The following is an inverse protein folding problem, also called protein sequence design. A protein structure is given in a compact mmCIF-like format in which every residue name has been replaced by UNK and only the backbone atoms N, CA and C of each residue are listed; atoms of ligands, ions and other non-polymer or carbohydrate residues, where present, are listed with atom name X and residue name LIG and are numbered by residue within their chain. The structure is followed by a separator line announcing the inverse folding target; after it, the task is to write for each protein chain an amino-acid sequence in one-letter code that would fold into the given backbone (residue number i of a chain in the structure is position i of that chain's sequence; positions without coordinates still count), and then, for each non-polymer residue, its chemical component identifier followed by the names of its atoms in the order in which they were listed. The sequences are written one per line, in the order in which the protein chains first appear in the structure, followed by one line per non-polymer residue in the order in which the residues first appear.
data_IF_821193954639
#
_entry.id   IF_821193954639
#
_cell.length_a   1.000
_cell.length_b   1.000
_cell.length_c   1.000
_cell.angle_alpha   90.00
_cell.angle_beta   90.00
_cell.angle_gamma   90.00
#
_symmetry.space_group_name_H-M   'P 1'
#
loop_
_entity.id
_entity.type
_entity.pdbx_description
1 polymer ?
#
# COMPACT_ATOMS: atom_id res chain seq x y z
N UNK A 1 0.33 36.98 -23.60
CA UNK A 1 -0.03 37.38 -22.26
C UNK A 1 -0.52 39.17 -21.90
N UNK A 2 -1.22 39.05 -21.51
CA UNK A 2 -1.30 40.60 -20.52
C UNK A 2 -0.56 40.94 -19.53
N UNK A 3 0.32 42.24 -19.85
CA UNK A 3 0.90 42.66 -19.40
C UNK A 3 0.53 43.70 -17.99
N UNK A 4 1.41 44.34 -16.74
CA UNK A 4 0.74 45.11 -15.50
C UNK A 4 0.58 46.17 -15.97
N UNK A 5 1.56 46.84 -17.08
CA UNK A 5 1.04 47.72 -18.07
C UNK A 5 -0.42 47.98 -19.20
N UNK A 6 -0.36 46.66 -19.75
CA UNK A 6 -1.85 46.17 -20.67
C UNK A 6 -3.13 46.73 -19.07
N UNK A 7 -3.18 45.76 -18.33
CA UNK A 7 -3.87 46.31 -17.29
C UNK A 7 -3.94 48.10 -16.54
N UNK A 8 -2.98 48.32 -16.30
CA UNK A 8 -2.87 50.07 -16.34
C UNK A 8 -3.32 51.04 -17.12
N UNK A 9 -3.11 50.49 -18.45
CA UNK A 9 -3.53 51.44 -19.39
C UNK A 9 -5.38 51.21 -19.36
N UNK A 10 -5.68 50.26 -19.42
CA UNK A 10 -7.04 49.76 -19.38
C UNK A 10 -7.61 50.56 -18.34
N UNK A 11 -7.30 50.23 -17.38
CA UNK A 11 -7.82 50.85 -16.04
C UNK A 11 -8.18 52.50 -15.73
N UNK A 12 -6.81 52.66 -17.12
CA UNK A 12 -6.60 54.09 -16.73
C UNK A 12 -6.35 55.00 -15.34
N UNK A 13 -4.76 53.83 -14.89
CA UNK A 13 -4.43 54.54 -13.68
C UNK A 13 -2.76 53.96 -13.95
N UNK A 14 -1.98 54.46 -12.77
CA UNK A 14 -0.38 54.00 -12.75
C UNK A 14 -0.24 52.98 -12.59
N UNK A 15 1.07 51.70 -13.46
CA UNK A 15 0.91 50.57 -13.17
C UNK A 15 1.53 50.56 -11.28
N UNK A 16 1.73 51.10 -10.62
CA UNK A 16 1.79 51.61 -9.33
C UNK A 16 0.73 51.50 -8.58
N UNK A 17 -0.43 51.91 -9.08
CA UNK A 17 -1.93 51.95 -8.98
C UNK A 17 -2.45 50.45 -8.52
N UNK A 18 -1.89 49.79 -10.19
CA UNK A 18 -2.81 48.72 -10.22
C UNK A 18 -1.93 47.17 -9.41
N UNK A 19 -0.36 47.87 -8.83
CA UNK A 19 0.35 47.16 -8.16
C UNK A 19 -0.09 46.85 -6.64
N UNK A 20 -0.67 48.37 -6.12
CA UNK A 20 -1.02 48.81 -4.93
C UNK A 20 -2.68 47.64 -4.76
N UNK A 21 -3.35 47.94 -5.68
CA UNK A 21 -4.65 46.92 -5.93
C UNK A 21 -4.54 45.46 -5.53
N UNK A 22 -3.69 45.08 -6.34
CA UNK A 22 -3.05 43.71 -6.14
C UNK A 22 -2.17 43.20 -4.99
N UNK A 23 -1.76 44.06 -4.64
CA UNK A 23 -0.88 43.39 -3.28
C UNK A 23 -1.40 44.03 -2.35
N UNK A 24 -2.45 44.69 -1.96
CA UNK A 24 -2.98 45.40 -1.18
C UNK A 24 -2.34 46.18 0.10
N UNK A 25 -0.98 46.59 -0.74
CA UNK A 25 0.06 47.14 0.10
C UNK A 25 -0.50 48.42 0.34
N UNK A 26 -1.71 49.42 0.19
CA UNK A 26 -1.68 50.82 0.26
C UNK A 26 -3.27 51.15 -0.02
N UNK A 27 -4.03 51.95 0.79
CA UNK A 27 -5.92 52.01 0.27
C UNK A 27 -5.50 52.69 -0.98
N UNK A 28 -6.69 52.13 -1.81
CA UNK A 28 -7.10 52.87 -3.03
C UNK A 28 -8.22 52.69 -3.04
N UNK A 29 -9.13 53.61 -3.32
CA UNK A 29 -10.68 54.23 -3.38
C UNK A 29 -11.22 52.88 -4.06
N UNK A 30 -12.21 53.08 -3.62
CA UNK A 30 -13.58 51.47 -4.37
C UNK A 30 -13.60 51.20 -5.29
N UNK A 31 -14.19 52.44 -6.25
CA UNK A 31 -14.03 53.02 -7.64
C UNK A 31 -13.11 52.48 -8.20
N UNK A 32 -11.64 53.19 -7.69
CA UNK A 32 -10.43 52.38 -8.58
C UNK A 32 -10.15 51.09 -9.11
N UNK A 33 -10.38 50.89 -7.67
CA UNK A 33 -10.08 48.97 -7.46
C UNK A 33 -11.04 48.49 -8.20
N UNK A 34 -12.76 48.58 -8.30
CA UNK A 34 -13.15 47.85 -9.66
C UNK A 34 -12.68 48.17 -10.49
N UNK A 35 -12.50 49.38 -11.23
CA UNK A 35 -12.34 49.68 -12.58
C UNK A 35 -10.82 48.27 -12.59
N UNK A 36 -9.82 48.72 -11.96
CA UNK A 36 -8.25 47.72 -11.99
C UNK A 36 -8.89 45.97 -12.15
N UNK A 37 -10.26 45.66 -11.04
CA UNK A 37 -10.44 44.50 -11.41
C UNK A 37 -11.67 44.18 -12.46
N UNK A 38 -11.68 44.76 -12.85
CA UNK A 38 -12.63 44.51 -14.26
C UNK A 38 -11.49 44.69 -15.15
N UNK A 39 -10.37 45.14 -15.59
CA UNK A 39 -9.71 45.73 -16.45
C UNK A 39 -8.56 44.31 -16.62
N UNK A 40 -8.28 43.45 -14.98
CA UNK A 40 -7.70 42.53 -14.93
C UNK A 40 -8.47 41.32 -15.33
N UNK A 41 -10.01 41.16 -15.35
CA UNK A 41 -10.86 40.22 -15.87
C UNK A 41 -11.10 40.47 -17.37
N UNK A 42 -11.31 41.42 -17.79
CA UNK A 42 -11.62 41.84 -19.27
C UNK A 42 -10.09 41.05 -20.45
N UNK A 43 -8.91 41.34 -19.67
CA UNK A 43 -7.52 41.45 -19.78
C UNK A 43 -7.03 39.35 -20.20
N UNK A 44 -7.94 38.88 -18.97
CA UNK A 44 -7.28 37.27 -18.63
C UNK A 44 -5.99 37.67 -17.81
N UNK A 45 -6.05 38.34 -16.81
CA UNK A 45 -4.61 38.85 -16.82
C UNK A 45 -4.29 37.95 -15.12
N UNK A 46 -3.68 37.06 -16.01
CA UNK A 46 -3.30 36.17 -15.03
C UNK A 46 -1.34 36.63 -13.97
N UNK A 47 -1.55 36.87 -12.80
CA UNK A 47 -0.25 36.89 -12.43
C UNK A 47 0.96 35.81 -12.31
N UNK A 48 2.05 36.65 -13.35
CA UNK A 48 3.37 36.08 -13.68
C UNK A 48 4.19 35.07 -12.65
N UNK A 49 3.69 34.17 -11.68
CA UNK A 49 4.45 33.29 -10.68
C UNK A 49 6.13 34.02 -10.84
N UNK A 50 7.24 33.66 -11.97
CA UNK A 50 8.06 33.76 -11.85
C UNK A 50 8.33 35.58 -11.48
N UNK A 51 7.78 36.53 -12.24
CA UNK A 51 8.13 38.00 -11.74
C UNK A 51 8.08 38.10 -10.49
N UNK A 52 6.94 37.36 -9.68
CA UNK A 52 6.78 37.74 -7.93
C UNK A 52 7.97 37.10 -7.53
N UNK A 53 8.39 35.77 -7.80
CA UNK A 53 9.70 34.96 -6.99
C UNK A 53 11.57 35.83 -7.88
N UNK A 54 11.13 36.68 -8.88
CA UNK A 54 12.18 37.42 -8.62
C UNK A 54 12.11 38.30 -7.93
N UNK A 55 11.15 39.29 -7.53
CA UNK A 55 10.86 40.21 -6.71
C UNK A 55 10.69 39.99 -5.43
N UNK A 56 10.60 39.52 -4.92
CA UNK A 56 10.57 38.92 -3.34
C UNK A 56 11.14 38.01 -3.29
N UNK A 57 12.90 37.87 -2.93
CA UNK A 57 13.22 36.92 -1.98
C UNK A 57 12.84 36.38 -1.12
N UNK A 58 11.39 35.65 -1.52
CA UNK A 58 10.98 35.08 -0.60
C UNK A 58 10.98 33.79 -0.42
N UNK A 59 12.13 32.97 -0.92
CA UNK A 59 12.44 31.48 -0.44
C UNK A 59 11.83 30.61 0.18
N UNK A 60 10.13 30.79 0.48
CA UNK A 60 9.41 29.78 1.43
C UNK A 60 9.50 28.30 1.15
N UNK A 61 10.18 27.79 0.17
CA UNK A 61 10.52 26.76 -0.60
C UNK A 61 11.72 25.44 0.47
N UNK A 62 11.10 24.65 0.63
CA UNK A 62 12.44 23.48 1.46
C UNK A 62 12.18 22.57 0.15
N UNK A 63 13.58 21.86 -0.36
CA UNK A 63 13.27 20.53 -1.53
C UNK A 63 13.70 19.65 -0.59
N UNK A 64 12.89 18.64 -0.86
CA UNK A 64 13.15 16.85 -0.62
C UNK A 64 13.62 15.96 -2.05
N UNK A 65 14.68 15.69 -1.66
CA UNK A 65 15.13 14.45 -3.16
C UNK A 65 15.10 13.18 -2.12
N UNK A 66 14.07 12.39 -2.80
CA UNK A 66 14.26 10.74 -2.25
C UNK A 66 14.77 10.13 -3.56
N UNK A 67 14.56 8.56 -3.17
CA UNK A 67 14.69 7.78 -3.51
C UNK A 67 13.29 7.41 -4.56
N UNK A 68 12.76 6.34 -4.40
CA UNK A 68 10.86 6.24 -4.25
C UNK A 68 10.05 6.47 -3.72
N UNK A 69 8.99 7.51 -4.12
CA UNK A 69 8.12 7.93 -3.13
C UNK A 69 7.38 7.27 -3.00
N UNK A 70 7.08 6.33 -3.74
CA UNK A 70 5.94 4.72 -3.23
C UNK A 70 6.59 3.80 -2.07
N UNK A 71 8.27 4.11 -2.11
CA UNK A 71 8.19 3.03 -0.68
C UNK A 71 8.40 3.63 0.92
N UNK A 72 7.61 2.92 1.51
CA UNK A 72 7.08 3.46 2.66
C UNK A 72 8.06 4.32 3.57
N UNK A 73 9.37 3.83 3.70
CA UNK A 73 10.54 4.28 4.18
C UNK A 73 10.94 6.27 3.76
N UNK A 74 10.18 6.39 2.54
CA UNK A 74 10.59 8.16 1.91
C UNK A 74 9.48 8.60 2.28
N UNK A 75 8.09 7.53 2.42
CA UNK A 75 6.69 8.35 2.66
C UNK A 75 7.08 8.68 4.14
N UNK A 76 7.62 8.27 4.85
CA UNK A 76 8.04 8.69 6.34
C UNK A 76 8.79 9.72 6.52
N UNK A 77 10.10 9.88 5.70
CA UNK A 77 11.05 10.62 5.74
C UNK A 77 10.24 11.97 5.03
N UNK A 78 9.38 12.16 4.18
CA UNK A 78 8.89 12.98 3.82
C UNK A 78 7.75 13.51 4.48
N UNK A 79 6.87 12.89 5.31
CA UNK A 79 6.24 13.45 5.90
C UNK A 79 6.78 14.20 7.30
N UNK A 80 8.34 13.68 7.72
CA UNK A 80 8.54 14.25 8.93
C UNK A 80 9.55 15.41 8.44
N UNK A 81 9.82 15.42 7.65
CA UNK A 81 10.45 16.96 6.06
C UNK A 81 9.03 17.97 6.43
N UNK A 82 7.87 17.44 6.22
CA UNK A 82 6.87 17.83 5.81
C UNK A 82 6.04 19.02 7.08
N UNK A 83 6.15 17.86 7.99
CA UNK A 83 5.70 18.41 9.38
C UNK A 83 6.77 19.93 10.03
N UNK A 84 7.91 19.71 9.89
CA UNK A 84 8.92 20.57 10.14
C UNK A 84 8.67 22.13 9.13
N UNK A 85 8.59 21.51 8.09
CA UNK A 85 8.64 22.20 6.83
C UNK A 85 6.86 23.30 7.25
N UNK A 86 5.56 22.69 7.24
CA UNK A 86 4.70 23.34 7.58
C UNK A 86 4.71 24.28 9.34
N UNK A 87 5.50 23.79 10.27
CA UNK A 87 5.41 25.07 11.16
C UNK A 87 6.43 25.87 11.06
N UNK A 88 7.16 25.80 10.13
CA UNK A 88 8.03 26.89 9.88
C UNK A 88 7.67 28.20 8.55
N UNK A 89 6.24 27.32 8.15
CA UNK A 89 5.38 28.25 7.10
C UNK A 89 6.47 28.12 5.67
N UNK A 90 7.32 27.49 5.39
CA UNK A 90 7.81 27.02 3.89
C UNK A 90 6.97 25.93 3.77
N UNK A 91 7.16 25.61 2.29
CA UNK A 91 6.39 24.96 0.79
C UNK A 91 7.05 23.89 0.86
N UNK A 92 6.83 22.62 0.70
CA UNK A 92 7.75 21.19 0.26
C UNK A 92 7.70 20.98 -0.98
N UNK A 93 8.97 20.82 -1.69
CA UNK A 93 9.18 20.27 -2.86
C UNK A 93 9.40 19.21 -3.11
N UNK A 94 9.02 17.73 -3.50
CA UNK A 94 9.29 16.58 -3.97
C UNK A 94 9.69 15.99 -4.77
N UNK A 95 11.11 15.29 -5.01
CA UNK A 95 11.49 14.83 -6.07
C UNK A 95 11.82 13.83 -6.25
N UNK A 96 11.86 12.52 -6.78
CA UNK A 96 12.16 11.20 -6.95
C UNK A 96 13.22 11.44 -7.78
N UNK A 97 14.82 10.81 -7.42
CA UNK A 97 15.16 10.06 -8.16
C UNK A 97 15.70 8.35 -8.39
N UNK A 98 15.01 7.67 -7.77
CA UNK A 98 14.79 6.26 -8.45
C UNK A 98 15.53 5.77 -8.45
N UNK A 99 17.20 5.67 -7.00
CA UNK A 99 17.89 5.31 -7.20
C UNK A 99 18.71 5.06 -8.53
N UNK A 100 18.87 6.05 -9.51
CA UNK A 100 19.49 6.09 -10.42
C UNK A 100 20.46 7.72 -10.69
N UNK A 101 21.52 7.68 -10.91
CA UNK A 101 22.76 8.69 -10.81
C UNK A 101 21.99 9.91 -11.99
N UNK A 102 21.53 10.00 -12.71
CA UNK A 102 21.01 10.91 -14.05
C UNK A 102 19.53 11.44 -13.59
N UNK A 103 18.55 10.39 -12.91
CA UNK A 103 17.73 11.13 -12.31
C UNK A 103 17.63 11.71 -10.68
N UNK A 104 18.44 11.53 -10.03
CA UNK A 104 19.22 12.11 -8.82
C UNK A 104 19.75 13.25 -9.18
N UNK A 105 20.52 13.42 -10.59
CA UNK A 105 20.91 14.26 -10.37
C UNK A 105 20.30 15.55 -11.12
N UNK A 106 19.28 15.18 -11.97
CA UNK A 106 18.04 16.34 -12.78
C UNK A 106 17.28 16.46 -11.59
N UNK A 107 16.76 16.15 -10.32
CA UNK A 107 16.48 16.11 -9.60
C UNK A 107 16.98 17.10 -8.15
N UNK A 108 18.11 17.04 -8.26
CA UNK A 108 18.93 17.83 -7.27
C UNK A 108 19.04 19.18 -8.37
N UNK A 109 19.51 19.15 -9.39
CA UNK A 109 19.06 21.15 -10.41
C UNK A 109 17.78 21.23 -10.36
N UNK A 110 16.88 20.74 -10.47
CA UNK A 110 15.50 20.70 -10.64
C UNK A 110 15.06 21.76 -8.96
N UNK A 111 15.34 21.05 -7.98
CA UNK A 111 15.12 21.94 -7.01
C UNK A 111 16.28 23.00 -6.48
N UNK A 112 17.37 22.90 -7.00
CA UNK A 112 18.09 24.04 -6.98
C UNK A 112 17.64 25.35 -8.10
N UNK A 113 17.17 24.94 -9.15
CA UNK A 113 16.72 26.05 -10.31
C UNK A 113 15.27 26.46 -9.93
N UNK A 114 14.43 25.55 -8.76
CA UNK A 114 13.13 26.23 -8.36
C UNK A 114 13.33 27.50 -7.06
N UNK A 115 14.60 27.53 -7.04
CA UNK A 115 14.92 28.36 -5.90
C UNK A 115 14.67 27.88 -4.53
N UNK A 116 14.84 26.56 -4.44
CA UNK A 116 14.54 26.31 -2.75
C UNK A 116 15.70 26.57 -1.68
N UNK A 117 15.50 27.23 -0.69
CA UNK A 117 16.22 27.81 0.83
C UNK A 117 16.73 26.84 1.08
N UNK A 118 16.83 25.65 1.59
CA UNK A 118 17.23 23.97 2.18
C UNK A 118 16.66 22.73 1.11
N UNK A 119 17.85 22.31 1.03
CA UNK A 119 17.19 20.77 0.61
C UNK A 119 17.81 19.87 1.54
N UNK A 120 16.96 18.87 1.86
CA UNK A 120 17.08 17.59 2.19
C UNK A 120 17.53 16.32 1.04
N UNK A 121 18.56 15.69 1.34
CA UNK A 121 18.51 15.26 0.09
C UNK A 121 19.07 13.17 0.57
N UNK A 122 18.39 12.64 -0.17
CA UNK A 122 18.91 11.00 -0.13
C UNK A 122 19.06 10.86 -1.69
N UNK A 123 20.47 10.51 -1.39
CA UNK A 123 20.94 10.09 -2.65
C UNK A 123 22.04 8.62 -2.74
N UNK A 124 21.65 7.62 -3.47
CA UNK A 124 22.43 6.80 -3.44
C UNK A 124 23.02 6.34 -4.88
N UNK A 125 23.31 6.61 -5.71
CA UNK A 125 23.65 6.66 -6.72
C UNK A 125 24.70 7.77 -7.18
N UNK A 126 24.24 8.90 -7.00
CA UNK A 126 25.35 10.09 -7.45
C UNK A 126 26.52 10.02 -6.72
N UNK A 127 27.45 9.85 -7.05
CA UNK A 127 29.13 9.98 -7.03
C UNK A 127 28.89 11.16 -5.60
N UNK A 128 30.07 10.83 -4.49
CA UNK A 128 30.47 12.30 -3.15
C UNK A 128 30.89 13.31 -3.92
N UNK A 129 31.59 13.15 -4.78
CA UNK A 129 32.49 14.16 -5.86
C UNK A 129 31.36 15.30 -6.12
N UNK A 130 30.39 14.93 -6.67
CA UNK A 130 29.22 15.90 -7.37
C UNK A 130 27.90 16.58 -6.36
N UNK A 131 27.70 15.48 -5.02
CA UNK A 131 26.97 16.13 -3.52
C UNK A 131 28.09 17.30 -2.91
N UNK A 132 29.57 17.14 -2.79
CA UNK A 132 30.46 17.78 -2.41
C UNK A 132 30.22 19.04 -3.32
N UNK A 133 30.36 18.84 -5.09
CA UNK A 133 30.86 20.34 -5.81
C UNK A 133 28.79 20.80 -4.81
N UNK A 134 27.48 20.34 -5.80
CA UNK A 134 26.62 21.06 -5.26
C UNK A 134 26.22 21.69 -3.41
N UNK A 135 26.71 20.99 -2.59
CA UNK A 135 27.07 21.26 -0.81
C UNK A 135 28.26 22.68 -0.74
N UNK A 136 29.45 23.17 -1.27
CA UNK A 136 30.20 23.74 -1.92
C UNK A 136 29.11 25.21 -2.44
N UNK A 137 28.06 25.05 -3.20
CA UNK A 137 27.49 26.22 -3.78
C UNK A 137 26.11 26.47 -2.85
N UNK A 138 25.77 25.33 -2.34
CA UNK A 138 24.38 25.21 -1.71
C UNK A 138 24.45 25.07 0.38
N UNK A 139 25.30 25.93 0.77
CA UNK A 139 25.24 25.63 2.14
C UNK A 139 23.91 25.22 2.75
N UNK A 140 22.83 25.19 2.47
CA UNK A 140 21.51 24.62 3.42
C UNK A 140 21.40 22.90 2.72
N UNK A 141 22.44 22.71 2.16
CA UNK A 141 22.07 20.94 1.56
C UNK A 141 22.42 20.33 2.78
N UNK A 142 21.18 19.15 3.24
CA UNK A 142 21.49 18.26 4.48
C UNK A 142 21.58 16.90 3.46
N UNK A 143 22.46 15.46 3.41
CA UNK A 143 22.67 14.12 3.21
C UNK A 143 21.83 13.58 4.19
N UNK A 144 20.99 12.82 3.22
CA UNK A 144 20.24 11.30 4.66
C UNK A 144 20.64 10.25 4.37
N UNK A 145 20.76 9.47 5.29
CA UNK A 145 21.26 7.81 5.25
C UNK A 145 22.48 7.77 3.84
N UNK A 146 23.25 8.78 4.62
CA UNK A 146 24.26 8.67 3.60
C UNK A 146 25.51 9.56 4.23
N UNK A 147 27.03 8.74 4.48
CA UNK A 147 28.01 10.07 4.84
C UNK A 147 28.99 10.03 4.08
N UNK A 148 29.26 11.26 4.35
CA UNK A 148 30.60 11.95 3.05
C UNK A 148 31.51 12.99 4.06
N UNK A 149 32.49 11.97 4.05
CA UNK A 149 33.70 13.06 4.87
C UNK A 149 34.13 14.41 4.38
N UNK A 150 33.75 14.70 3.15
CA UNK A 150 34.11 16.36 3.04
C UNK A 150 32.90 17.47 3.56
N UNK A 151 31.32 17.09 4.16
CA UNK A 151 30.43 17.64 4.64
C UNK A 151 29.76 16.26 5.55
N UNK A 152 30.83 16.26 6.22
CA UNK A 152 29.97 15.01 7.69
C UNK A 152 29.50 15.67 8.44
N UNK A 153 29.32 17.17 8.45
CA UNK A 153 28.46 18.19 9.73
C UNK A 153 26.89 18.57 9.12
N UNK A 154 26.69 18.02 7.67
CA UNK A 154 25.48 17.61 6.92
C UNK A 154 25.02 16.38 6.99
N UNK A 155 25.58 15.58 7.58
CA UNK A 155 25.09 13.94 7.18
C UNK A 155 24.26 13.57 8.14
N UNK A 156 23.42 13.30 8.14
CA UNK A 156 22.60 12.54 8.84
C UNK A 156 22.20 11.09 8.36
N UNK A 157 23.64 10.06 9.35
CA UNK A 157 23.35 8.74 8.77
C UNK A 157 23.17 8.02 10.12
N UNK A 158 23.01 6.72 9.35
CA UNK A 158 22.98 5.36 10.62
C UNK A 158 24.10 4.57 10.28
N UNK A 159 25.10 4.32 11.58
CA UNK A 159 26.30 2.97 11.11
C UNK A 159 25.95 1.71 10.85
N UNK A 160 25.40 1.72 9.87
CA UNK A 160 24.82 -0.03 9.08
C UNK A 160 25.86 -1.15 9.92
N UNK A 161 26.92 -1.28 10.07
CA UNK A 161 27.77 -2.18 10.46
C UNK A 161 27.79 -2.50 11.74
N UNK A 162 28.08 -1.56 12.23
CA UNK A 162 27.69 -1.51 14.10
C UNK A 162 25.78 -1.68 14.21
N UNK A 163 24.77 -1.40 13.91
CA UNK A 163 23.84 -1.60 13.88
C UNK A 163 23.65 -3.27 13.48
N UNK A 164 23.92 -3.77 12.47
CA UNK A 164 23.71 -4.93 12.16
C UNK A 164 24.64 -5.82 13.05
N UNK A 165 25.79 -5.42 13.84
CA UNK A 165 26.21 -6.55 14.43
C UNK A 165 25.54 -6.48 15.67
N UNK A 166 24.86 -5.62 16.30
CA UNK A 166 24.36 -5.39 17.49
C UNK A 166 23.04 -6.09 17.21
N UNK A 167 22.29 -6.06 16.29
CA UNK A 167 21.15 -6.95 16.22
C UNK A 167 21.65 -8.80 15.98
N UNK A 168 22.69 -8.85 15.38
CA UNK A 168 22.97 -10.24 15.31
C UNK A 168 23.78 -11.00 16.51
N UNK A 169 24.13 -9.85 17.37
CA UNK A 169 24.64 -10.26 18.33
C UNK A 169 23.85 -10.40 19.25
N UNK A 170 22.61 -9.91 19.74
CA UNK A 170 21.36 -9.96 20.34
C UNK A 170 20.51 -11.27 20.15
N UNK A 171 20.55 -11.80 18.70
CA UNK A 171 20.19 -13.30 18.55
C UNK A 171 20.89 -14.29 18.90
N UNK A 172 22.47 -13.74 18.57
CA UNK A 172 23.54 -14.87 19.68
C UNK A 172 23.68 -15.08 20.75
N UNK A 173 23.27 -13.84 21.49
CA UNK A 173 23.30 -13.68 23.02
C UNK A 173 21.78 -14.66 23.73
N UNK A 174 20.45 -14.65 22.65
CA UNK A 174 19.82 -15.42 22.67
C UNK A 174 19.72 -16.72 22.60
N UNK A 175 21.34 -17.59 22.30
CA UNK A 175 21.09 -18.70 22.10
C UNK A 175 20.82 -19.36 20.54
N UNK A 176 20.30 -18.58 19.24
CA UNK A 176 20.62 -18.73 18.24
C UNK A 176 21.92 -18.90 17.86
N UNK A 177 21.92 -20.10 17.32
CA UNK A 177 23.53 -20.18 15.92
C UNK A 177 23.60 -20.47 14.66
N UNK A 178 22.21 -20.75 13.96
CA UNK A 178 21.88 -20.97 12.67
C UNK A 178 21.24 -19.26 12.51
N UNK A 179 21.52 -18.53 11.99
CA UNK A 179 20.86 -17.19 11.71
C UNK A 179 21.03 -16.68 10.79
N UNK A 180 19.65 -17.03 9.41
CA UNK A 180 19.87 -16.11 7.90
C UNK A 180 20.20 -15.11 8.02
N UNK A 181 20.41 -13.67 7.00
CA UNK A 181 20.31 -12.78 6.73
C UNK A 181 19.85 -12.27 5.07
N UNK A 182 18.34 -12.25 4.83
CA UNK A 182 17.79 -11.72 3.91
C UNK A 182 18.22 -10.05 4.00
N UNK A 183 18.40 -9.93 2.34
CA UNK A 183 19.10 -8.39 1.86
C UNK A 183 18.32 -8.19 0.83
N UNK A 184 18.72 -7.41 0.13
CA UNK A 184 18.43 -6.63 -1.20
C UNK A 184 19.26 -7.11 -2.70
N UNK A 185 18.65 -6.87 -3.68
CA UNK A 185 20.15 -6.99 -4.74
C UNK A 185 20.64 -5.99 -5.32
N UNK A 186 19.90 -4.53 -4.46
CA UNK A 186 20.30 -2.90 -4.41
C UNK A 186 21.85 -2.83 -4.42
N UNK A 187 22.17 -2.79 -5.25
CA UNK A 187 24.26 -2.35 -5.94
C UNK A 187 24.19 -0.58 -4.58
N UNK A 188 23.76 -0.68 -3.40
CA UNK A 188 23.91 0.03 -2.58
C UNK A 188 24.97 -0.33 -1.02
N UNK A 189 25.61 0.86 -0.58
CA UNK A 189 26.71 0.44 0.28
C UNK A 189 26.21 0.21 1.72
N UNK A 190 24.59 0.36 2.26
CA UNK A 190 23.93 -0.23 3.13
C UNK A 190 23.85 -1.36 3.29
N UNK A 191 23.55 -2.30 1.99
CA UNK A 191 23.08 -3.15 1.55
C UNK A 191 25.13 -4.31 2.30
N UNK A 192 25.96 -3.76 2.27
CA UNK A 192 27.08 -4.17 2.35
C UNK A 192 27.63 -4.37 4.00
N UNK A 193 27.47 -2.98 4.27
CA UNK A 193 27.70 -2.72 5.64
C UNK A 193 26.55 -3.35 6.37
N UNK A 194 25.65 -3.64 6.14
CA UNK A 194 24.89 -4.30 7.10
C UNK A 194 24.76 -5.81 7.41
N UNK A 195 25.15 -6.16 5.63
CA UNK A 195 26.06 -8.05 5.64
C UNK A 195 27.41 -8.23 6.38
N UNK A 196 28.51 -7.39 6.37
CA UNK A 196 29.80 -7.19 7.27
C UNK A 196 29.63 -7.14 8.61
N UNK A 197 28.19 -6.39 9.04
CA UNK A 197 28.00 -6.59 10.62
C UNK A 197 27.54 -7.69 10.87
N UNK A 198 26.36 -8.30 10.31
CA UNK A 198 26.20 -9.61 10.65
C UNK A 198 27.62 -10.65 10.70
N UNK A 199 28.35 -10.73 9.80
CA UNK A 199 29.43 -11.62 9.61
C UNK A 199 30.32 -11.44 10.43
N UNK A 200 30.57 -10.10 10.93
CA UNK A 200 31.42 -9.84 12.21
C UNK A 200 30.67 -10.34 13.33
N UNK A 201 29.58 -10.52 14.04
CA UNK A 201 28.50 -10.61 14.44
C UNK A 201 29.17 -12.15 14.73
N UNK A 202 28.92 -12.84 14.04
CA UNK A 202 28.75 -14.50 13.49
C UNK A 202 30.46 -14.86 13.99
N UNK A 203 31.22 -13.96 13.64
CA UNK A 203 32.56 -14.17 13.61
C UNK A 203 33.59 -13.99 15.06
N UNK A 204 32.42 -13.26 15.91
CA UNK A 204 32.63 -13.17 16.97
C UNK A 204 32.47 -13.87 18.27
N UNK A 205 31.55 -15.12 17.37
CA UNK A 205 31.06 -15.96 17.79
C UNK A 205 31.32 -17.39 17.81
N UNK A 206 32.65 -17.42 16.71
CA UNK A 206 33.07 -18.58 16.40
C UNK A 206 32.02 -19.42 15.26
N UNK A 207 31.34 -18.63 14.70
CA UNK A 207 30.63 -19.52 13.85
C UNK A 207 30.39 -18.57 11.96
N UNK A 208 30.70 -19.51 11.24
CA UNK A 208 30.66 -19.63 9.82
C UNK A 208 29.11 -19.74 9.08
N UNK A 209 28.77 -18.62 8.71
CA UNK A 209 27.18 -18.61 8.46
C UNK A 209 27.49 -19.58 6.77
N UNK A 210 26.45 -20.58 7.03
CA UNK A 210 26.50 -20.96 5.51
C UNK A 210 26.18 -20.13 4.87
N UNK A 211 26.73 -20.01 2.91
CA UNK A 211 26.18 -19.20 2.35
C UNK A 211 24.56 -19.45 1.52
N UNK A 212 23.99 -20.64 2.29
CA UNK A 212 23.09 -20.84 1.56
C UNK A 212 22.03 -19.69 2.74
N UNK A 213 22.43 -19.20 3.73
CA UNK A 213 21.74 -18.48 4.27
C UNK A 213 21.69 -16.82 4.29
N UNK A 214 22.55 -16.67 3.47
CA UNK A 214 22.74 -15.49 2.77
C UNK A 214 21.74 -14.66 1.91
N UNK A 215 20.73 -14.23 2.08
CA UNK A 215 19.42 -14.60 0.73
C UNK A 215 19.47 -12.98 0.30
N UNK A 216 19.93 -12.92 -1.23
CA UNK A 216 19.73 -11.55 -1.81
C UNK A 216 19.01 -11.46 -3.23
N UNK A 217 17.52 -10.78 -2.40
CA UNK A 217 16.50 -11.01 -3.29
C UNK A 217 15.96 -9.05 -3.89
N UNK A 218 15.13 -8.85 -5.06
CA UNK A 218 15.01 -7.81 -5.24
C UNK A 218 14.13 -7.14 -4.18
N UNK A 219 14.13 -5.87 -4.05
CA UNK A 219 13.73 -4.70 -2.80
C UNK A 219 12.06 -4.46 -3.06
N UNK A 220 11.37 -5.48 -2.87
CA UNK A 220 10.19 -5.88 -3.00
C UNK A 220 8.80 -7.02 -2.88
N UNK A 221 7.55 -7.20 -2.67
CA UNK A 221 7.13 -7.95 -2.23
C UNK A 221 7.34 -9.29 -2.40
N UNK A 222 7.28 -9.77 -3.71
CA UNK A 222 8.10 -10.59 -4.56
C UNK A 222 9.76 -10.93 -4.00
N UNK A 223 9.91 -10.22 -3.85
CA UNK A 223 11.63 -10.64 -3.45
C UNK A 223 11.48 -11.16 -2.06
N UNK A 224 10.75 -10.53 -1.10
CA UNK A 224 10.37 -11.12 0.34
C UNK A 224 9.75 -12.20 0.22
N UNK A 225 8.88 -12.86 -1.03
CA UNK A 225 8.17 -13.90 -1.28
C UNK A 225 8.98 -15.09 -1.11
N UNK A 226 9.91 -14.93 -2.08
CA UNK A 226 11.20 -15.61 -2.37
C UNK A 226 12.39 -16.28 -1.51
N UNK A 227 12.33 -14.71 -0.94
CA UNK A 227 13.50 -15.36 -0.23
C UNK A 227 12.54 -15.93 1.17
N UNK A 228 11.25 -15.80 1.43
CA UNK A 228 10.83 -16.89 2.46
C UNK A 228 10.70 -18.26 2.12
N UNK A 229 10.12 -18.29 0.54
CA UNK A 229 10.49 -19.87 -0.26
C UNK A 229 11.77 -20.74 0.14
N UNK A 230 12.87 -19.62 0.02
CA UNK A 230 14.07 -20.23 0.32
C UNK A 230 14.56 -20.82 1.13
N UNK A 231 14.50 -19.81 2.26
CA UNK A 231 14.69 -19.96 4.12
C UNK A 231 13.90 -21.02 4.42
N UNK A 232 12.44 -21.85 4.14
CA UNK A 232 11.37 -22.33 4.16
C UNK A 232 12.41 -23.91 3.70
N UNK A 233 12.94 -24.12 2.66
CA UNK A 233 13.17 -24.97 1.72
C UNK A 233 14.97 -25.05 2.34
N UNK A 234 15.35 -24.30 2.88
CA UNK A 234 17.19 -24.22 3.06
C UNK A 234 17.29 -25.34 4.39
N UNK A 235 16.06 -26.16 4.57
CA UNK A 235 16.59 -27.00 5.98
C UNK A 235 16.67 -25.97 7.64
N UNK A 236 16.81 -24.99 7.18
CA UNK A 236 17.05 -23.91 8.65
C UNK A 236 16.10 -24.17 9.34
N UNK A 237 16.21 -24.65 10.86
CA UNK A 237 15.34 -24.62 11.79
C UNK A 237 15.03 -23.33 12.12
N UNK A 238 13.97 -22.59 11.34
CA UNK A 238 13.62 -21.73 11.82
C UNK A 238 12.89 -21.64 13.39
N UNK A 239 13.73 -20.79 13.86
CA UNK A 239 13.09 -20.26 15.07
C UNK A 239 12.18 -18.60 14.90
N UNK A 240 11.00 -19.20 14.83
CA UNK A 240 10.24 -17.97 14.70
C UNK A 240 9.97 -17.39 16.36
N UNK A 241 10.10 -15.86 16.58
CA UNK A 241 9.16 -15.21 17.16
C UNK A 241 8.32 -14.07 17.37
N UNK A 242 7.61 -15.01 16.20
CA UNK A 242 6.67 -14.34 15.21
C UNK A 242 5.08 -14.98 15.95
N UNK A 243 3.81 -14.30 15.89
CA UNK A 243 2.05 -14.89 16.40
C UNK A 243 1.74 -14.85 14.81
N UNK A 244 1.34 -16.08 14.96
CA UNK A 244 0.47 -16.37 13.88
C UNK A 244 -1.27 -15.81 14.13
N UNK A 245 -1.38 -15.13 13.56
CA UNK A 245 -3.21 -15.37 13.75
C UNK A 245 -3.87 -15.36 11.91
N UNK A 246 -4.94 -16.43 12.67
CA UNK A 246 -5.63 -17.07 11.49
C UNK A 246 -6.43 -16.04 11.13
N UNK A 247 -7.00 -15.84 10.19
CA UNK A 247 -8.69 -15.11 9.85
C UNK A 247 -9.37 -16.33 9.51
N UNK A 248 -10.26 -16.97 10.81
CA UNK A 248 -11.46 -18.34 10.58
C UNK A 248 -12.78 -17.67 10.85
N UNK A 249 -12.73 -16.28 9.66
CA UNK A 249 -14.34 -15.64 9.70
C UNK A 249 -15.36 -16.37 9.00
N UNK A 250 -14.62 -17.52 7.93
CA UNK A 250 -15.72 -18.16 6.90
C UNK A 250 -16.09 -19.83 7.50
N UNK A 251 -15.18 -20.17 8.72
CA UNK A 251 -14.93 -21.66 9.62
C UNK A 251 -16.58 -21.73 9.79
N UNK A 252 -17.80 -21.40 9.92
CA UNK A 252 -19.05 -21.50 10.01
C UNK A 252 -19.63 -21.61 8.38
N UNK A 253 -19.10 -21.50 7.71
CA UNK A 253 -19.63 -21.72 6.07
C UNK A 253 -18.99 -22.74 5.46
N UNK A 254 -19.12 -23.95 5.70
CA UNK A 254 -18.53 -25.17 5.12
C UNK A 254 -19.46 -25.96 4.27
N UNK A 255 -19.57 -26.47 3.41
CA UNK A 255 -20.53 -27.25 3.01
C UNK A 255 -20.51 -28.25 3.89
N UNK A 256 -21.61 -29.56 3.62
CA UNK A 256 -22.28 -30.20 4.31
C UNK A 256 -21.30 -31.05 3.99
N UNK A 257 -20.73 -32.08 4.47
CA UNK A 257 -19.92 -33.70 4.56
C UNK A 257 -18.21 -32.53 4.82
N UNK A 258 -17.85 -31.58 4.90
CA UNK A 258 -16.63 -30.71 4.76
C UNK A 258 -16.08 -30.31 6.07
N UNK A 259 -14.91 -30.40 6.35
CA UNK A 259 -14.50 -29.83 7.61
C UNK A 259 -13.32 -28.81 7.62
N UNK A 260 -13.49 -27.74 8.16
CA UNK A 260 -12.16 -27.02 8.30
C UNK A 260 -11.76 -27.12 10.08
N UNK A 261 -10.33 -27.31 10.10
CA UNK A 261 -9.37 -27.18 10.95
C UNK A 261 -8.66 -26.22 11.59
N UNK A 262 -9.06 -25.88 12.98
CA UNK A 262 -8.86 -24.30 13.45
C UNK A 262 -7.47 -24.58 13.55
N UNK A 263 -6.63 -23.39 13.51
CA UNK A 263 -5.27 -23.29 13.81
C UNK A 263 -4.60 -24.00 15.28
N UNK A 264 -5.95 -23.70 16.10
CA UNK A 264 -6.20 -23.58 17.19
C UNK A 264 -5.84 -25.64 17.90
N UNK A 265 -6.11 -26.43 16.58
CA UNK A 265 -5.55 -27.88 16.77
C UNK A 265 -4.35 -27.88 16.45
N UNK A 266 -3.39 -26.96 16.19
CA UNK A 266 -1.92 -27.36 16.21
C UNK A 266 -1.33 -27.60 18.00
N UNK A 267 -0.65 -28.61 18.27
CA UNK A 267 -0.51 -28.88 19.25
C UNK A 267 -0.15 -28.42 20.09
N UNK A 268 0.05 -28.16 21.45
CA UNK A 268 0.06 -26.99 22.87
C UNK A 268 1.39 -26.55 22.59
N UNK A 269 2.89 -26.78 22.01
CA UNK A 269 4.13 -26.25 21.82
C UNK A 269 3.47 -24.55 20.85
N UNK A 270 2.62 -24.63 20.16
CA UNK A 270 2.21 -23.43 19.44
C UNK A 270 1.07 -22.54 20.18
N UNK A 271 0.56 -23.12 20.81
CA UNK A 271 -0.65 -22.20 21.72
C UNK A 271 -0.21 -21.32 22.47
N UNK A 272 1.13 -20.84 22.71
CA UNK A 272 2.05 -19.55 22.80
C UNK A 272 1.98 -18.15 21.92
N UNK A 273 1.54 -18.92 20.76
CA UNK A 273 2.39 -18.07 19.54
C UNK A 273 0.98 -18.37 18.02
N UNK A 274 -0.09 -18.42 18.54
CA UNK A 274 -1.27 -18.67 17.92
C UNK A 274 -2.45 -17.52 18.46
N UNK A 275 -3.28 -16.81 17.41
CA UNK A 275 -4.85 -16.16 17.58
C UNK A 275 -5.63 -16.64 17.17
N UNK A 276 -6.67 -17.19 16.59
CA UNK A 276 -7.30 -17.20 15.93
C UNK A 276 -8.61 -16.32 15.93
N UNK A 277 -8.92 -15.48 15.01
CA UNK A 277 -9.78 -14.76 14.85
C UNK A 277 -11.12 -14.76 13.93
N UNK A 278 -12.28 -14.92 14.82
CA UNK A 278 -13.74 -15.11 13.70
C UNK A 278 -14.44 -14.02 14.18
N UNK A 279 -15.77 -13.99 13.37
CA UNK A 279 -17.17 -13.00 13.64
C UNK A 279 -18.47 -13.66 12.87
N UNK A 280 -19.18 -13.45 13.91
CA UNK A 280 -20.67 -13.59 13.21
C UNK A 280 -21.01 -12.92 12.12
N UNK A 281 -19.77 -12.03 11.45
CA UNK A 281 -20.36 -11.26 10.41
C UNK A 281 -20.81 -11.93 9.06
N UNK A 282 -20.01 -12.85 8.75
CA UNK A 282 -20.03 -13.86 7.67
C UNK A 282 -21.39 -14.63 7.24
N UNK A 283 -21.12 -15.70 8.37
CA UNK A 283 -22.35 -16.51 8.50
C UNK A 283 -23.70 -15.92 8.87
N UNK A 284 -23.99 -15.04 9.31
CA UNK A 284 -25.20 -14.73 9.79
C UNK A 284 -25.80 -13.50 9.05
N UNK A 285 -24.67 -12.72 8.12
CA UNK A 285 -25.01 -11.14 7.99
C UNK A 285 -24.70 -10.36 8.94
N UNK A 286 -24.18 -10.47 10.05
CA UNK A 286 -24.08 -9.32 10.95
C UNK A 286 -23.23 -8.05 10.95
N UNK A 287 -21.87 -7.80 9.25
CA UNK A 287 -21.07 -6.88 9.14
C UNK A 287 -21.75 -5.33 9.80
N UNK A 288 -22.22 -5.30 10.43
CA UNK A 288 -23.01 -4.11 10.25
C UNK A 288 -22.19 -3.77 11.90
N UNK A 289 -22.52 -4.86 12.68
CA UNK A 289 -22.86 -4.86 13.87
C UNK A 289 -21.07 -4.36 14.62
N UNK A 290 -19.83 -4.88 13.63
CA UNK A 290 -18.57 -4.66 13.75
C UNK A 290 -18.43 -5.41 14.95
N UNK A 291 -18.24 -6.22 15.10
CA UNK A 291 -17.70 -7.48 16.67
C UNK A 291 -17.01 -8.26 16.35
N UNK A 292 -16.15 -8.83 16.87
CA UNK A 292 -15.32 -10.30 16.52
C UNK A 292 -14.81 -10.75 17.67
N UNK A 293 -14.53 -11.94 17.70
CA UNK A 293 -13.87 -13.10 18.80
C UNK A 293 -12.51 -12.88 18.51
N UNK A 294 -10.95 -13.03 19.39
CA UNK A 294 -10.12 -13.81 19.29
C UNK A 294 -10.21 -14.68 20.39
N UNK A 295 -9.85 -15.79 19.78
CA UNK A 295 -9.45 -17.16 20.66
C UNK A 295 -7.93 -17.41 20.56
N UNK A 296 -7.65 -16.80 22.02
CA UNK A 296 -5.99 -16.74 22.26
C UNK A 296 -6.07 -17.46 23.96
N UNK A 297 -5.23 -18.49 23.09
CA UNK A 297 -4.69 -19.85 24.87
C UNK A 297 -4.01 -19.61 25.28
N UNK A 298 -2.99 -18.78 25.24
CA UNK A 298 -2.06 -18.20 25.77
C UNK A 298 -2.32 -16.98 26.44
N UNK A 299 -2.08 -16.95 28.11
CA UNK A 299 -2.61 -15.54 28.91
C UNK A 299 -1.83 -14.63 28.88
N UNK A 300 -0.52 -14.94 28.43
CA UNK A 300 0.48 -13.72 28.17
C UNK A 300 0.23 -13.14 27.04
N UNK A 301 0.09 -13.64 26.04
CA UNK A 301 0.00 -13.09 24.57
C UNK A 301 -1.67 -12.37 24.49
N UNK A 302 -2.54 -13.09 25.15
CA UNK A 302 -4.07 -12.62 25.19
C UNK A 302 -3.77 -11.28 26.30
N UNK A 303 -2.98 -11.32 27.59
CA UNK A 303 -2.94 -9.86 28.09
C UNK A 303 -2.34 -9.18 27.41
N UNK A 304 -1.19 -9.34 26.36
CA UNK A 304 -0.34 -7.88 25.52
C UNK A 304 -1.18 -7.70 25.00
N UNK A 305 -2.24 -8.51 24.10
CA UNK A 305 -3.27 -7.83 22.74
C UNK A 305 -4.29 -7.25 23.87
N UNK A 306 -4.82 -7.83 24.51
CA UNK A 306 -6.17 -6.61 25.53
C UNK A 306 -5.43 -5.05 25.63
N UNK A 307 -4.09 -5.32 25.92
CA UNK A 307 -3.74 -3.91 26.76
C UNK A 307 -3.28 -3.07 24.99
N UNK A 308 -3.25 -3.30 24.42
CA UNK A 308 -3.20 -2.95 22.75
C UNK A 308 -4.75 -2.46 22.64
N UNK A 309 -5.47 -3.37 22.07
CA UNK A 309 -6.51 -3.30 21.68
C UNK A 309 -7.14 -2.17 23.25
N UNK A 310 -7.25 -2.36 24.24
CA UNK A 310 -7.33 -0.70 25.22
C UNK A 310 -6.64 0.45 24.44
N UNK A 311 -5.19 0.59 24.28
CA UNK A 311 -4.38 1.52 24.14
C UNK A 311 -5.02 2.16 22.64
N UNK A 312 -5.60 1.64 22.29
CA UNK A 312 -6.44 2.40 20.85
C UNK A 312 -8.04 2.24 20.81
N UNK A 313 -8.56 1.93 22.01
CA UNK A 313 -10.36 2.15 21.50
C UNK A 313 -10.79 0.97 21.11
N UNK A 314 -10.16 -0.11 21.00
CA UNK A 314 -10.87 -0.95 20.10
C UNK A 314 -12.12 -2.10 20.81
N UNK A 315 -11.96 -1.83 22.15
CA UNK A 315 -12.56 -2.45 23.35
C UNK A 315 -13.91 -1.85 23.52
N UNK A 316 -14.28 -1.34 22.57
CA UNK A 316 -15.89 -0.22 22.71
C UNK A 316 -17.36 -1.13 21.97
N UNK A 317 -17.50 -1.55 22.30
CA UNK A 317 -18.88 -2.85 21.60
C UNK A 317 -20.14 -2.07 22.42
N UNK A 318 -20.88 -2.02 20.99
CA UNK A 318 -22.24 -1.68 20.96
C UNK A 318 -23.18 -3.02 22.10
N UNK A 319 -23.99 -2.77 22.93
CA UNK A 319 -25.48 -3.37 23.57
C UNK A 319 -25.63 -4.78 22.71
N UNK A 320 -26.01 -4.18 21.45
CA UNK A 320 -26.90 -4.88 19.97
C UNK A 320 -25.44 -6.21 19.47
N UNK A 321 -24.66 -5.47 19.30
CA UNK A 321 -23.98 -6.37 18.71
C UNK A 321 -23.36 -7.72 19.55
N UNK A 322 -23.04 -7.13 20.64
CA UNK A 322 -22.98 -8.52 21.81
C UNK A 322 -23.79 -9.07 21.88
N UNK A 323 -25.17 -8.95 21.84
CA UNK A 323 -26.62 -10.17 21.87
C UNK A 323 -26.46 -10.54 21.03
N UNK A 324 -26.67 -9.78 19.53
CA UNK A 324 -26.96 -10.37 18.14
C UNK A 324 -25.99 -11.48 17.94
N UNK A 325 -24.12 -11.33 18.06
CA UNK A 325 -23.55 -12.63 18.01
C UNK A 325 -23.44 -13.11 19.05
N UNK A 326 -24.14 -13.23 20.21
CA UNK A 326 -24.09 -14.57 20.75
C UNK A 326 -26.05 -15.27 20.97
N UNK A 327 -26.54 -14.85 20.01
CA UNK A 327 -27.59 -15.29 19.74
C UNK A 327 -27.39 -15.91 18.44
N UNK A 328 -26.75 -15.55 17.83
CA UNK A 328 -26.20 -16.10 16.38
C UNK A 328 -25.32 -17.71 16.69
N UNK A 329 -24.58 -17.40 17.69
CA UNK A 329 -23.83 -19.09 18.07
C UNK A 329 -24.67 -19.76 18.78
N UNK A 330 -25.35 -19.24 19.85
CA UNK A 330 -26.23 -20.09 20.71
C UNK A 330 -26.99 -20.32 20.41
N UNK A 331 -28.24 -19.80 19.17
CA UNK A 331 -29.44 -20.42 19.09
C UNK A 331 -29.90 -20.38 17.42
N UNK A 332 -28.96 -20.16 16.11
CA UNK A 332 -29.29 -19.73 15.41
C UNK A 332 -28.75 -21.05 14.11
N UNK A 333 -28.54 -22.23 14.96
CA UNK A 333 -27.75 -23.62 14.55
C UNK A 333 -28.78 -24.34 13.58
N UNK A 334 -30.18 -24.22 13.68
CA UNK A 334 -31.27 -24.91 12.70
C UNK A 334 -30.96 -24.08 11.09
N UNK A 335 -31.19 -22.50 11.36
CA UNK A 335 -30.94 -21.72 10.50
C UNK A 335 -29.93 -21.89 9.60
N UNK A 336 -28.49 -22.05 10.55
CA UNK A 336 -27.36 -21.80 9.64
C UNK A 336 -26.93 -23.31 9.04
N UNK A 337 -27.77 -24.14 9.35
CA UNK A 337 -27.72 -26.01 9.17
C UNK A 337 -28.36 -25.64 7.71
N UNK A 338 -29.81 -25.09 7.56
CA UNK A 338 -30.35 -24.89 6.71
C UNK A 338 -30.70 -24.16 5.52
N UNK A 339 -29.43 -22.88 6.11
CA UNK A 339 -28.79 -22.10 4.92
C UNK A 339 -27.53 -22.69 4.15
N UNK A 340 -26.35 -24.01 5.15
CA UNK A 340 -25.38 -24.48 4.21
C UNK A 340 -26.43 -25.58 3.02
N UNK A 341 -27.00 -26.36 3.20
CA UNK A 341 -27.73 -27.19 2.48
C UNK A 341 -28.26 -26.51 1.62
N UNK A 342 -28.81 -25.38 1.37
CA UNK A 342 -29.21 -24.38 0.50
C UNK A 342 -28.03 -23.75 -0.20
N UNK A 343 -26.91 -23.38 0.41
CA UNK A 343 -25.96 -22.79 -0.18
C UNK A 343 -25.36 -24.17 -1.70
N UNK A 344 -24.99 -25.51 -0.87
CA UNK A 344 -24.42 -26.91 -1.50
C UNK A 344 -25.59 -26.82 -2.50
N UNK A 345 -26.89 -26.64 -2.11
CA UNK A 345 -27.19 -27.13 -3.67
C UNK A 345 -27.37 -26.15 -4.47
N UNK A 346 -27.91 -25.02 -3.83
CA UNK A 346 -27.12 -23.75 -4.95
C UNK A 346 -25.87 -24.25 -6.17
N UNK A 347 -25.14 -24.05 -4.85
CA UNK A 347 -23.70 -24.65 -5.38
C UNK A 347 -24.24 -25.77 -6.89
N UNK A 348 -24.05 -26.68 -6.42
CA UNK A 348 -24.48 -28.40 -7.48
C UNK A 348 -25.34 -28.06 -8.46
N UNK A 349 -26.39 -27.72 -8.39
CA UNK A 349 -26.91 -27.17 -9.52
C UNK A 349 -26.35 -26.40 -10.26
N UNK A 350 -25.53 -24.88 -9.95
CA UNK A 350 -24.92 -24.02 -10.41
C UNK A 350 -24.05 -24.80 -11.21
N UNK A 351 -22.67 -25.55 -10.84
CA UNK A 351 -22.24 -26.40 -11.54
C UNK A 351 -22.43 -26.84 -12.47
N UNK A 352 -23.41 -27.77 -12.19
CA UNK A 352 -24.10 -28.24 -12.95
C UNK A 352 -24.52 -27.70 -14.68
N UNK A 353 -25.49 -26.67 -14.23
CA UNK A 353 -25.72 -25.74 -15.38
C UNK A 353 -24.38 -25.29 -16.02
N UNK A 354 -23.52 -24.98 -15.62
CA UNK A 354 -22.53 -24.14 -16.13
C UNK A 354 -21.40 -25.12 -17.19
N UNK A 355 -21.41 -26.70 -16.38
CA UNK A 355 -20.53 -27.60 -16.85
C UNK A 355 -21.59 -27.80 -18.47
N UNK A 356 -22.91 -28.25 -18.29
CA UNK A 356 -23.90 -28.30 -19.48
C UNK A 356 -23.87 -27.12 -20.45
N UNK A 357 -23.48 -25.89 -20.46
CA UNK A 357 -24.07 -24.98 -21.52
C UNK A 357 -22.95 -24.10 -21.66
N UNK A 358 -21.67 -24.15 -20.65
CA UNK A 358 -21.09 -23.14 -20.49
C UNK A 358 -19.59 -23.69 -21.16
N UNK A 359 -19.33 -23.78 -22.32
CA UNK A 359 -18.10 -24.83 -22.19
C UNK A 359 -16.77 -24.53 -22.84
N UNK A 360 -16.96 -22.81 -22.47
CA UNK A 360 -15.76 -22.14 -22.00
C UNK A 360 -15.28 -21.55 -20.21
N UNK A 361 -16.10 -21.71 -19.91
CA UNK A 361 -16.52 -21.64 -18.57
C UNK A 361 -15.74 -22.52 -17.46
N UNK A 362 -14.66 -22.83 -16.84
CA UNK A 362 -13.95 -23.64 -15.63
C UNK A 362 -14.50 -23.72 -14.32
N UNK A 363 -15.80 -24.14 -13.61
CA UNK A 363 -15.78 -23.77 -12.26
C UNK A 363 -14.57 -24.00 -10.90
N UNK A 364 -14.04 -23.04 -10.47
CA UNK A 364 -13.53 -23.76 -9.32
C UNK A 364 -13.98 -24.70 -8.30
N UNK A 365 -13.42 -25.92 -7.66
CA UNK A 365 -13.77 -26.37 -6.64
C UNK A 365 -13.34 -25.53 -5.16
N UNK A 366 -14.83 -25.47 -4.62
CA UNK A 366 -14.39 -25.16 -2.70
C UNK A 366 -15.34 -25.55 -1.98
N UNK A 367 -14.85 -26.22 -0.98
CA UNK A 367 -15.58 -26.76 0.37
C UNK A 367 -16.71 -25.55 1.30
N UNK A 368 -16.69 -24.73 0.72
CA UNK A 368 -17.10 -23.82 1.67
C UNK A 368 -17.46 -22.19 1.20
N UNK A 369 -18.00 -21.41 1.49
CA UNK A 369 -18.88 -20.25 1.76
C UNK A 369 -19.74 -19.93 0.22
N UNK A 370 -20.42 -18.83 0.20
CA UNK A 370 -21.30 -18.56 -0.60
C UNK A 370 -20.51 -18.29 -1.89
N UNK A 371 -19.18 -18.13 -1.63
CA UNK A 371 -18.81 -17.80 -2.88
C UNK A 371 -18.38 -18.88 -3.94
N UNK A 372 -18.21 -18.22 -4.97
CA UNK A 372 -17.77 -19.31 -6.47
C UNK A 372 -17.01 -18.63 -7.61
N UNK A 373 -15.81 -19.34 -7.70
CA UNK A 373 -14.90 -18.56 -8.49
C UNK A 373 -15.49 -19.61 -10.11
N UNK A 374 -14.96 -18.76 -11.26
CA UNK A 374 -15.06 -19.43 -12.30
C UNK A 374 -14.19 -18.67 -13.64
N UNK A 375 -13.13 -19.60 -13.81
CA UNK A 375 -12.63 -19.22 -15.03
C UNK A 375 -13.12 -19.09 -15.87
N UNK A 376 -12.66 -17.84 -17.16
CA UNK A 376 -13.07 -17.66 -18.46
C UNK A 376 -12.02 -17.61 -19.22
N UNK A 377 -10.87 -18.00 -19.35
CA UNK A 377 -10.06 -17.60 -19.89
C UNK A 377 -10.10 -18.25 -21.26
N UNK A 378 -10.86 -19.21 -21.52
CA UNK A 378 -11.04 -19.75 -22.81
C UNK A 378 -11.65 -18.97 -23.53
N UNK A 379 -12.37 -17.76 -22.74
CA UNK A 379 -13.16 -16.88 -23.61
C UNK A 379 -12.19 -15.43 -24.81
N UNK A 380 -10.67 -15.90 -24.23
CA UNK A 380 -9.73 -15.33 -24.89
C UNK A 380 -9.88 -13.62 -24.90
N UNK A 381 -10.29 -12.53 -23.71
CA UNK A 381 -10.61 -12.06 -23.69
C UNK A 381 -9.36 -10.97 -22.37
N UNK A 382 -9.06 -10.14 -22.32
CA UNK A 382 -8.63 -9.38 -21.44
C UNK A 382 -9.52 -9.20 -20.10
N UNK A 383 -9.37 -8.52 -19.06
CA UNK A 383 -10.13 -8.16 -17.48
C UNK A 383 -11.25 -7.37 -18.00
N UNK A 384 -10.50 -5.85 -19.19
CA UNK A 384 -12.18 -4.68 -19.30
C UNK A 384 -13.16 -5.22 -20.53
N UNK A 385 -12.71 -6.00 -21.31
CA UNK A 385 -13.56 -6.90 -21.93
C UNK A 385 -13.99 -8.17 -21.80
N UNK A 386 -13.83 -8.49 -20.59
CA UNK A 386 -14.41 -9.19 -19.95
C UNK A 386 -15.44 -8.77 -19.14
N UNK A 387 -14.88 -7.67 -18.21
CA UNK A 387 -16.09 -6.95 -17.37
C UNK A 387 -17.25 -6.38 -18.11
N UNK A 388 -16.90 -6.16 -19.12
CA UNK A 388 -17.74 -5.82 -19.86
C UNK A 388 -18.92 -6.44 -20.84
N UNK A 389 -18.37 -7.73 -21.24
CA UNK A 389 -19.40 -8.66 -21.62
C UNK A 389 -20.27 -9.17 -20.33
N UNK A 390 -19.69 -9.76 -19.62
CA UNK A 390 -20.67 -9.79 -18.08
C UNK A 390 -21.68 -8.84 -17.76
N UNK A 391 -21.18 -7.71 -17.84
CA UNK A 391 -22.09 -6.74 -17.34
C UNK A 391 -23.03 -6.78 -18.92
N UNK A 392 -22.95 -6.42 -20.05
CA UNK A 392 -23.85 -5.60 -21.02
C UNK A 392 -24.57 -7.37 -21.85
N UNK A 393 -23.80 -7.90 -21.71
CA UNK A 393 -24.20 -9.35 -22.86
C UNK A 393 -24.73 -10.29 -21.74
N UNK A 394 -23.98 -10.55 -20.46
CA UNK A 394 -24.40 -11.73 -19.83
C UNK A 394 -25.98 -10.91 -18.63
N UNK A 395 -25.29 -9.23 -18.69
CA UNK A 395 -26.10 -8.65 -17.36
C UNK A 395 -26.12 -9.22 -15.76
N UNK A 396 -24.74 -9.40 -15.09
CA UNK A 396 -24.40 -9.74 -14.23
C UNK A 396 -23.15 -8.96 -14.02
N UNK A 397 -23.12 -8.18 -12.50
CA UNK A 397 -22.01 -8.03 -11.99
C UNK A 397 -21.13 -8.57 -11.16
N UNK A 398 -20.27 -9.37 -11.56
CA UNK A 398 -19.40 -10.15 -10.63
C UNK A 398 -18.45 -9.55 -9.77
N UNK A 399 -17.74 -10.29 -9.05
CA UNK A 399 -16.31 -9.56 -8.75
C UNK A 399 -15.62 -9.96 -9.73
N UNK A 400 -14.83 -9.09 -10.20
CA UNK A 400 -13.47 -9.40 -11.41
C UNK A 400 -12.17 -9.93 -10.38
N UNK A 401 -11.84 -11.04 -11.18
CA UNK A 401 -10.14 -11.74 -10.46
C UNK A 401 -9.33 -10.78 -10.13
N UNK A 402 -9.54 -10.02 -11.44
CA UNK A 402 -8.29 -8.92 -11.24
C UNK A 402 -7.92 -7.98 -10.27
N UNK A 403 -9.11 -7.67 -9.48
CA UNK A 403 -9.15 -7.01 -8.00
C UNK A 403 -8.22 -7.99 -6.92
N UNK A 404 -8.41 -9.35 -7.61
CA UNK A 404 -7.26 -10.28 -6.19
C UNK A 404 -5.98 -10.09 -6.93
N UNK A 405 -5.76 -9.63 -7.55
CA UNK A 405 -3.73 -9.51 -8.15
C UNK A 405 -3.41 -10.35 -9.26
N UNK A 406 -2.82 -10.33 -9.90
CA UNK A 406 -2.35 -10.83 -10.90
C UNK A 406 -2.83 -12.28 -11.80
N UNK A 407 -2.84 -13.46 -10.44
CA UNK A 407 -3.57 -14.52 -11.05
C UNK A 407 -4.79 -14.41 -10.68
N UNK A 408 -5.12 -13.57 -10.61
CA UNK A 408 -7.19 -13.54 -10.76
C UNK A 408 -7.30 -12.95 -12.24
N UNK A 409 -6.43 -12.63 -12.85
CA UNK A 409 -6.80 -11.99 -14.19
C UNK A 409 -7.68 -13.43 -15.43
N UNK A 410 -8.96 -13.16 -15.55
CA UNK A 410 -9.35 -13.60 -16.57
C UNK A 410 -10.49 -14.56 -15.63
N UNK A 411 -10.44 -14.49 -14.57
CA UNK A 411 -11.33 -14.94 -13.73
C UNK A 411 -12.74 -14.13 -13.23
N UNK A 412 -13.59 -14.60 -12.68
CA UNK A 412 -14.74 -13.93 -12.14
C UNK A 412 -15.20 -14.45 -10.54
N UNK A 413 -15.89 -13.79 -9.87
CA UNK A 413 -16.52 -14.31 -8.88
C UNK A 413 -17.74 -14.16 -8.23
N UNK A 414 -18.46 -15.06 -8.03
CA UNK A 414 -19.90 -15.19 -8.19
C UNK A 414 -20.56 -15.45 -7.00
N UNK A 415 -21.85 -14.82 -6.31
CA UNK A 415 -22.10 -15.19 -4.87
C UNK A 415 -23.71 -15.71 -5.04
N UNK A 416 -23.49 -16.80 -4.45
CA UNK A 416 -24.48 -18.27 -4.40
C UNK A 416 -25.11 -17.89 -3.68
N UNK A 417 -25.28 -17.14 -2.49
CA UNK A 417 -25.89 -16.88 -1.52
C UNK A 417 -27.26 -16.05 -1.34
N UNK A 418 -27.91 -16.14 -2.56
CA UNK A 418 -28.57 -15.10 -3.33
C UNK A 418 -30.08 -16.35 -3.71
N UNK A 419 -31.10 -15.86 -3.91
CA UNK A 419 -32.53 -16.57 -4.24
C UNK A 419 -32.37 -17.66 -5.54
N UNK A 420 -32.29 -18.94 -5.58
CA UNK A 420 -32.05 -19.97 -6.88
C UNK A 420 -32.26 -18.66 -8.04
N UNK A 421 -33.28 -18.06 -8.26
CA UNK A 421 -33.81 -17.37 -9.64
C UNK A 421 -33.10 -16.67 -10.18
N UNK A 422 -31.99 -15.66 -9.02
CA UNK A 422 -31.02 -15.04 -9.84
C UNK A 422 -30.11 -15.66 -10.26
N UNK A 423 -29.33 -17.11 -10.10
CA UNK A 423 -28.20 -17.95 -10.32
C UNK A 423 -29.21 -18.59 -11.67
N UNK A 424 -30.37 -18.65 -11.64
CA UNK A 424 -30.95 -18.67 -13.36
C UNK A 424 -30.34 -18.00 -14.27
N UNK A 425 -31.24 -16.52 -13.79
CA UNK A 425 -30.94 -15.63 -14.37
C UNK A 425 -29.56 -15.22 -14.97
N UNK A 426 -28.27 -15.54 -14.05
CA UNK A 426 -26.82 -15.65 -14.00
C UNK A 426 -26.86 -16.46 -15.23
N UNK A 427 -27.28 -17.83 -15.72
CA UNK A 427 -26.66 -18.96 -16.50
C UNK A 427 -27.14 -18.57 -17.76
N UNK A 428 -28.79 -17.80 -17.55
CA UNK A 428 -29.44 -17.87 -18.93
C UNK A 428 -28.58 -16.25 -19.47
N UNK A 429 -27.98 -15.38 -18.60
CA UNK A 429 -27.05 -14.32 -19.33
C UNK A 429 -25.93 -15.38 -19.86
N UNK A 430 -25.47 -16.18 -18.87
CA UNK A 430 -23.89 -16.68 -19.49
C UNK A 430 -24.21 -16.81 -20.77
N UNK A 431 -24.96 -18.00 -21.28
CA UNK A 431 -25.52 -18.80 -22.35
C UNK A 431 -25.43 -18.11 -23.33
N UNK A 432 -25.74 -16.57 -23.08
CA UNK A 432 -25.78 -15.31 -24.55
C UNK A 432 -24.22 -15.14 -25.07
N UNK A 433 -22.98 -15.31 -24.34
CA UNK A 433 -21.96 -15.17 -24.48
C UNK A 433 -21.28 -16.24 -25.77
N UNK A 434 -21.12 -15.37 -27.08
CA UNK A 434 -20.62 -16.49 -28.29
C UNK A 434 -19.38 -15.85 -29.32
N UNK A 435 -19.17 -16.49 -29.89
CA UNK A 435 -18.33 -16.14 -30.33
C UNK A 435 -18.33 -14.87 -31.49
N UNK A 436 -19.59 -15.05 -31.91
CA UNK A 436 -20.18 -13.33 -32.31
C UNK A 436 -19.93 -12.19 -31.25
N UNK A 437 -20.48 -12.72 -30.37
CA UNK A 437 -20.59 -11.74 -29.14
C UNK A 437 -18.84 -11.19 -28.81
N UNK A 438 -18.18 -11.57 -28.78
CA UNK A 438 -16.51 -10.98 -28.82
C UNK A 438 -15.97 -10.29 -30.18
N UNK A 439 -16.91 -10.94 -31.15
CA UNK A 439 -16.44 -10.06 -32.50
C UNK A 439 -16.95 -8.63 -32.43
N UNK A 440 -17.76 -8.56 -31.38
CA UNK A 440 -18.58 -7.09 -31.62
C UNK A 440 -17.78 -6.13 -30.01
N UNK A 441 -16.74 -6.71 -29.35
CA UNK A 441 -16.80 -5.95 -28.21
C UNK A 441 -16.06 -4.44 -28.64
N UNK A 442 -16.09 -3.52 -27.92
CA UNK A 442 -15.19 -2.02 -28.26
C UNK A 442 -13.51 -2.57 -28.46
N UNK A 443 -13.29 -2.06 -28.64
CA UNK A 443 -11.31 -2.71 -28.94
C UNK A 443 -11.18 -0.99 -28.30
N UNK A 444 -10.66 -1.33 -27.30
CA UNK A 444 -9.82 -0.27 -26.50
C UNK A 444 -8.82 0.71 -27.14
N UNK A 445 -9.20 1.81 -27.71
CA UNK A 445 -8.22 2.83 -27.93
C UNK A 445 -8.20 4.04 -27.20
#
# INVERSE_FOLDING_TARGET
MATIKDVASMAGVSTATVSRVINQTAWVEPVTRERVEKAMRDLNYRRNAAAIALAKRSGDMLGLLTGNLADPFFARLARGVEDVSRKQQYRLMVCSGGHDEEMEKAGLDFLVNQGCEAIVVHASRLPDKELLRYAAHFPALVVVNRYIAGMANRCIWLENRSAAREATRYLLANGHRRIACVTSDLPIIDRQERLDGYRQALEEYGISPDPRWVISVPFNEEGGERAAHQLINSGLPLTYDVTLISDEIWADLLLPGETFTSVLHLGERWHKRVISATAASKTFGLSSLRISNFLIPDPTLRLRFLSRLDAHGLDVFNALSVQAATTAWNESRQWLDSLLDYLAENRRWFVEQATEHLPWARIVPAQGTYLLWMDCKKLGLDDEQLKWVMADVAGIAPSMGSGFGPAGSGFIRLNLGCPRTYLEMAIDGLKRISVKTIKGIPTGG
#
